data_IF_854128636197
#
_entry.id   IF_854128636197
#
_cell.length_a   1.000
_cell.length_b   1.000
_cell.length_c   1.000
_cell.angle_alpha   90.00
_cell.angle_beta   90.00
_cell.angle_gamma   90.00
#
_symmetry.space_group_name_H-M   'P 1'
#
loop_
_entity.id
_entity.type
_entity.pdbx_description
1 polymer ?
#
# COMPACT_ATOMS: atom_id res chain seq x y z
N UNK A 1 7.06 9.27 10.11
CA UNK A 1 6.63 9.61 9.46
C UNK A 1 7.50 10.72 8.30
N UNK A 2 7.87 10.68 7.39
CA UNK A 2 8.88 11.35 6.41
C UNK A 2 8.31 11.33 5.20
N UNK A 3 6.86 10.93 4.68
CA UNK A 3 6.25 11.02 3.14
C UNK A 3 6.40 12.45 2.82
N UNK A 4 6.50 12.36 1.45
CA UNK A 4 6.08 14.00 0.70
C UNK A 4 7.42 14.64 1.01
N UNK A 5 8.54 14.09 0.88
CA UNK A 5 9.88 15.14 0.77
C UNK A 5 10.65 14.90 -0.31
N UNK A 6 11.88 15.48 -0.57
CA UNK A 6 13.01 15.33 -1.61
C UNK A 6 14.19 14.57 -0.75
N UNK A 7 14.31 13.53 -0.17
CA UNK A 7 14.67 12.49 1.20
C UNK A 7 15.69 11.75 -0.23
N UNK A 8 16.88 11.53 -0.14
CA UNK A 8 17.60 10.86 -1.07
C UNK A 8 18.71 9.88 -0.47
N UNK A 9 19.02 8.92 -1.19
CA UNK A 9 20.27 7.81 -1.25
C UNK A 9 19.63 6.73 -0.19
N UNK A 10 20.03 5.38 0.58
CA UNK A 10 19.88 4.63 0.49
C UNK A 10 19.57 4.82 1.99
N UNK A 11 18.19 3.98 1.96
CA UNK A 11 17.44 3.40 3.69
C UNK A 11 19.28 2.74 4.54
N UNK A 12 18.66 3.07 5.65
CA UNK A 12 19.84 2.89 6.59
C UNK A 12 20.25 1.11 7.01
N UNK A 13 21.04 0.58 6.84
CA UNK A 13 20.98 -0.69 7.16
C UNK A 13 20.64 -1.74 8.55
N UNK A 14 20.18 -0.17 9.55
CA UNK A 14 19.90 -0.34 10.83
C UNK A 14 18.69 0.36 11.27
N UNK A 15 17.82 -0.34 12.05
CA UNK A 15 16.62 0.86 12.49
C UNK A 15 17.07 0.63 13.85
N UNK A 16 16.04 1.49 15.01
CA UNK A 16 15.28 1.55 15.94
C UNK A 16 14.94 -0.16 16.56
N UNK A 17 15.45 -0.45 17.72
CA UNK A 17 14.14 -1.38 18.47
C UNK A 17 12.51 -0.89 18.26
N UNK A 18 12.75 0.49 18.75
CA UNK A 18 11.04 0.74 19.03
C UNK A 18 10.55 1.32 17.64
N UNK A 19 11.13 1.00 16.70
CA UNK A 19 10.31 1.46 15.25
C UNK A 19 9.00 0.76 15.04
N UNK A 20 8.03 1.07 15.10
CA UNK A 20 6.94 0.58 14.31
C UNK A 20 5.65 0.59 13.28
N UNK A 21 6.19 2.10 13.02
CA UNK A 21 5.47 2.86 12.17
C UNK A 21 6.73 3.62 11.33
N UNK A 22 7.05 3.18 9.80
CA UNK A 22 7.83 3.93 8.91
C UNK A 22 6.75 4.18 7.70
N UNK A 23 6.94 5.95 7.50
CA UNK A 23 6.51 6.22 5.97
C UNK A 23 7.29 6.93 5.26
N UNK A 24 8.40 6.44 4.63
CA UNK A 24 8.92 7.22 3.87
C UNK A 24 8.52 7.30 1.89
N UNK A 25 7.35 7.16 1.83
CA UNK A 25 6.35 7.55 0.31
C UNK A 25 6.83 8.96 -0.04
N UNK A 26 6.83 8.72 -1.30
CA UNK A 26 6.90 9.91 -1.90
C UNK A 26 8.30 10.74 -1.65
N UNK A 27 9.21 10.42 -2.03
CA UNK A 27 11.06 10.72 -1.63
C UNK A 27 11.78 10.23 -3.25
N UNK A 28 13.11 10.55 -2.77
CA UNK A 28 14.09 10.16 -4.04
C UNK A 28 14.57 9.13 -3.35
N UNK A 29 14.69 8.17 -2.45
CA UNK A 29 15.33 6.80 -2.06
C UNK A 29 15.87 6.06 -2.84
N UNK A 30 16.80 5.70 -2.60
CA UNK A 30 16.86 4.25 -3.66
C UNK A 30 17.78 3.42 -3.06
N UNK A 31 18.72 2.46 -3.94
CA UNK A 31 19.44 1.52 -3.56
C UNK A 31 18.36 -0.13 -3.11
N UNK A 32 19.35 -0.57 -2.70
CA UNK A 32 18.67 -2.44 -1.81
C UNK A 32 17.59 -1.58 -0.65
N UNK A 33 16.59 -2.71 -0.02
CA UNK A 33 16.07 -2.60 0.90
C UNK A 33 16.67 -3.67 2.15
N UNK A 34 16.81 -2.59 3.16
CA UNK A 34 17.49 -3.24 4.20
C UNK A 34 16.69 -4.33 5.11
N UNK A 35 17.17 -5.40 5.19
CA UNK A 35 16.48 -6.44 6.00
C UNK A 35 15.42 -6.67 6.92
N UNK A 36 15.44 -5.66 7.59
CA UNK A 36 14.47 -4.89 8.36
C UNK A 36 13.23 -4.95 7.78
N UNK A 37 13.54 -4.15 6.61
CA UNK A 37 12.02 -3.89 5.56
C UNK A 37 11.16 -5.25 5.77
N UNK A 38 11.72 -6.43 5.73
CA UNK A 38 11.11 -7.78 5.31
C UNK A 38 10.92 -8.68 6.72
N UNK A 39 10.80 -7.41 7.88
CA UNK A 39 10.64 -8.07 9.08
C UNK A 39 8.76 -8.27 9.29
N UNK A 40 8.45 -9.42 9.80
CA UNK A 40 6.41 -9.41 9.50
C UNK A 40 6.04 -8.57 10.60
N UNK A 41 7.00 -8.00 11.22
CA UNK A 41 5.99 -6.59 12.85
C UNK A 41 5.71 -5.45 11.85
N UNK A 42 6.45 -5.25 10.92
CA UNK A 42 6.63 -3.87 10.44
C UNK A 42 6.17 -4.02 8.98
N UNK A 43 5.02 -3.06 8.97
CA UNK A 43 4.28 -2.91 7.54
C UNK A 43 5.00 -1.35 7.40
N UNK A 44 6.04 -1.36 6.42
CA UNK A 44 6.33 0.13 5.64
C UNK A 44 5.74 0.95 4.17
N UNK A 45 5.10 1.95 4.62
CA UNK A 45 5.03 2.87 3.38
C UNK A 45 6.11 3.53 2.70
N UNK A 46 6.57 2.38 1.37
CA UNK A 46 7.69 2.85 0.44
C UNK A 46 7.38 3.33 -0.65
N UNK A 47 5.84 3.28 -0.91
CA UNK A 47 5.54 4.20 -2.46
C UNK A 47 6.34 5.15 -2.89
N UNK A 48 6.55 5.08 -4.26
CA UNK A 48 7.16 6.30 -4.63
C UNK A 48 8.41 6.74 -4.57
N UNK A 49 9.07 5.44 -5.05
CA UNK A 49 10.66 5.72 -4.35
C UNK A 49 11.42 5.09 -5.57
N UNK A 50 12.51 5.29 -5.49
CA UNK A 50 13.42 4.44 -6.46
C UNK A 50 13.85 3.10 -5.50
N UNK A 51 13.49 2.38 -5.28
CA UNK A 51 14.65 1.29 -4.58
C UNK A 51 14.71 0.05 -5.56
N UNK A 52 15.81 -0.49 -5.28
CA UNK A 52 16.39 -2.01 -6.42
C UNK A 52 15.43 -2.72 -5.63
N UNK A 53 14.86 -3.82 -6.36
CA UNK A 53 13.64 -5.04 -5.09
C UNK A 53 14.03 -6.34 -5.93
N UNK A 54 14.66 -6.98 -5.07
CA UNK A 54 16.00 -8.31 -5.40
C UNK A 54 15.49 -9.07 -4.69
N UNK A 55 15.21 -10.24 -5.48
CA UNK A 55 14.77 -11.70 -4.81
C UNK A 55 14.01 -11.80 -3.54
N UNK A 56 14.22 -11.77 -1.77
CA UNK A 56 12.91 -11.85 -1.52
C UNK A 56 11.63 -10.75 -1.26
N UNK A 57 12.44 -9.45 -1.30
CA UNK A 57 11.32 -8.25 -1.45
C UNK A 57 10.71 -8.26 -2.36
N UNK A 58 10.78 -8.62 -3.84
CA UNK A 58 9.45 -8.58 -4.07
C UNK A 58 8.29 -9.67 -4.08
N UNK A 59 8.51 -11.13 -3.12
CA UNK A 59 7.89 -11.60 -2.50
C UNK A 59 7.46 -10.94 -1.45
N UNK A 60 7.77 -10.36 -0.54
CA UNK A 60 7.48 -9.67 0.42
C UNK A 60 6.46 -8.59 0.46
N UNK A 61 6.77 -7.50 -0.49
CA UNK A 61 6.48 -6.41 -1.00
C UNK A 61 5.70 -6.36 -2.33
N UNK A 62 4.60 -7.44 -2.69
CA UNK A 62 3.85 -7.37 -3.80
C UNK A 62 3.57 -6.23 -4.16
N UNK A 63 3.74 -6.13 -5.31
CA UNK A 63 3.17 -4.82 -6.46
C UNK A 63 3.77 -3.88 -5.84
N UNK A 64 5.04 -3.83 -5.30
CA UNK A 64 5.94 -2.31 -4.70
C UNK A 64 6.53 -1.98 -6.18
N UNK A 65 7.05 -2.84 -6.84
CA UNK A 65 7.90 -2.36 -8.38
C UNK A 65 6.74 -1.00 -9.34
N UNK A 66 5.90 -2.14 -8.77
CA UNK A 66 5.11 -1.10 -9.67
C UNK A 66 4.38 0.22 -9.11
N UNK A 67 4.76 0.22 -8.03
CA UNK A 67 4.33 1.38 -7.29
C UNK A 67 5.84 2.54 -6.74
N UNK A 68 6.93 2.12 -7.42
CA UNK A 68 8.25 2.78 -7.79
C UNK A 68 7.75 3.86 -8.41
N UNK A 69 8.49 5.13 -7.90
CA UNK A 69 8.59 6.89 -8.56
C UNK A 69 8.29 6.37 -10.27
N UNK A 70 7.48 6.93 -10.68
CA UNK A 70 6.91 7.18 -12.26
C UNK A 70 6.14 6.17 -12.22
N UNK A 71 5.71 5.26 -11.50
CA UNK A 71 4.76 3.68 -11.67
C UNK A 71 4.92 3.35 -13.23
N UNK A 72 6.46 2.34 -12.86
CA UNK A 72 6.66 1.92 -14.07
C UNK A 72 5.76 0.98 -14.65
N UNK A 73 4.69 0.45 -14.33
CA UNK A 73 3.91 -0.44 -14.64
C UNK A 73 2.37 -0.27 -15.33
N UNK A 74 1.96 -1.10 -16.02
CA UNK A 74 0.37 -0.95 -16.50
C UNK A 74 0.44 0.49 -17.32
N UNK A 75 1.47 1.50 -18.18
CA UNK A 75 1.57 2.27 -19.00
C UNK A 75 1.09 1.78 -20.27
N UNK A 76 0.52 2.83 -20.54
CA UNK A 76 0.04 2.83 -22.75
C UNK A 76 -1.90 2.77 -22.40
N UNK A 77 -1.92 1.47 -23.60
CA UNK A 77 -3.52 1.60 -23.52
C UNK A 77 -3.84 1.05 -22.02
N UNK A 78 -5.17 1.85 -21.59
CA UNK A 78 -5.79 1.05 -20.68
C UNK A 78 -6.20 -0.32 -21.09
N UNK A 79 -6.08 -1.23 -20.36
CA UNK A 79 -6.71 -2.66 -19.80
C UNK A 79 -7.84 -2.74 -19.24
N UNK A 80 -8.18 -1.84 -18.13
CA UNK A 80 -9.15 -2.06 -17.04
C UNK A 80 -10.21 -0.84 -17.89
N UNK A 81 -11.51 -1.15 -18.03
CA UNK A 81 -12.95 -0.50 -18.43
C UNK A 81 -13.52 0.07 -16.92
N UNK A 82 -13.42 -0.71 -16.12
CA UNK A 82 -14.02 -1.15 -14.56
C UNK A 82 -13.71 -0.66 -13.37
N UNK A 83 -13.60 -0.55 -12.30
CA UNK A 83 -13.29 -0.05 -11.13
C UNK A 83 -14.58 0.01 -10.05
N UNK A 84 -14.51 -0.54 -9.06
CA UNK A 84 -14.87 -1.08 -8.17
C UNK A 84 -14.48 -1.46 -7.21
N UNK A 85 -14.44 -1.16 -5.99
CA UNK A 85 -14.05 -1.65 -4.50
C UNK A 85 -14.92 -2.06 -3.45
N UNK A 86 -15.19 -2.79 -3.03
CA UNK A 86 -15.81 -3.39 -1.99
C UNK A 86 -15.30 -2.97 -0.29
N UNK A 87 -14.73 -1.69 0.04
CA UNK A 87 -14.35 -1.45 1.19
C UNK A 87 -14.93 -1.92 2.32
N UNK A 88 -13.73 -3.06 3.07
CA UNK A 88 -14.32 -3.47 4.20
C UNK A 88 -14.80 -4.94 4.30
N UNK A 89 -14.60 -5.74 2.98
CA UNK A 89 -15.42 -6.59 2.69
C UNK A 89 -14.69 -7.93 1.64
N UNK A 90 -15.48 -9.18 1.26
CA UNK A 90 -14.70 -9.92 0.64
C UNK A 90 -15.26 -9.60 -1.03
N UNK A 91 -14.99 -10.13 -2.44
CA UNK A 91 -15.47 -9.61 -3.31
C UNK A 91 -17.50 -9.59 -3.57
N UNK A 92 -17.86 -8.67 -4.34
CA UNK A 92 -19.33 -8.71 -4.53
C UNK A 92 -19.60 -8.69 -5.71
N UNK A 93 -21.05 -8.87 -6.27
CA UNK A 93 -21.13 -8.64 -7.77
C UNK A 93 -22.71 -8.15 -7.73
N UNK A 94 -23.37 -6.77 -8.16
CA UNK A 94 -24.20 -6.13 -7.93
C UNK A 94 -24.99 -7.08 -8.82
N UNK A 95 -26.52 -6.98 -8.74
CA UNK A 95 -27.63 -7.04 -9.77
C UNK A 95 -27.15 -6.88 -11.17
N UNK A 96 -26.49 -5.55 -11.39
CA UNK A 96 -26.14 -5.28 -12.80
C UNK A 96 -24.84 -5.56 -13.37
N UNK A 97 -24.43 -6.66 -12.58
CA UNK A 97 -23.03 -8.08 -12.83
C UNK A 97 -22.03 -6.96 -12.80
N UNK A 98 -21.65 -5.68 -12.54
CA UNK A 98 -20.17 -5.02 -11.75
C UNK A 98 -19.45 -6.06 -10.61
N UNK A 99 -18.62 -6.20 -10.43
CA UNK A 99 -17.63 -7.04 -9.50
C UNK A 99 -17.17 -5.99 -8.62
N UNK A 100 -17.28 -5.84 -7.66
CA UNK A 100 -16.78 -4.92 -6.51
C UNK A 100 -15.66 -5.88 -6.05
N UNK A 101 -14.33 -5.50 -6.08
CA UNK A 101 -12.76 -6.13 -5.97
C UNK A 101 -13.00 -5.72 -4.45
N UNK A 102 -12.72 -7.31 -3.30
CA UNK A 102 -12.29 -7.31 -2.32
C UNK A 102 -11.36 -6.28 -1.65
N UNK A 103 -11.69 -5.86 -0.77
CA UNK A 103 -10.98 -4.91 0.51
C UNK A 103 -11.26 -5.40 1.66
N UNK A 104 -9.93 -5.80 2.45
CA UNK A 104 -10.12 -6.48 3.77
C UNK A 104 -8.85 -5.85 4.42
N UNK A 105 -8.28 -5.31 4.09
CA UNK A 105 -7.00 -4.94 4.31
C UNK A 105 -6.62 -4.14 5.17
N UNK A 106 -6.22 -4.40 6.85
CA UNK A 106 -5.53 -3.47 7.66
C UNK A 106 -4.59 -2.75 7.46
N UNK A 107 -4.74 -1.47 6.34
CA UNK A 107 -4.25 -0.41 6.24
C UNK A 107 -2.72 -0.39 7.45
N UNK A 108 -3.54 0.58 8.54
CA UNK A 108 -2.77 0.76 9.84
C UNK A 108 -2.35 2.11 9.29
N UNK A 109 -1.46 2.82 9.84
CA UNK A 109 -0.48 3.95 9.73
C UNK A 109 -0.05 4.39 8.68
N UNK A 110 1.02 3.29 8.17
CA UNK A 110 1.84 3.19 7.10
C UNK A 110 2.33 2.42 6.28
N UNK A 111 1.23 2.32 5.79
CA UNK A 111 1.38 0.49 4.50
C UNK A 111 0.80 1.30 2.62
N UNK A 112 1.15 -0.04 1.86
CA UNK A 112 0.28 0.21 1.05
C UNK A 112 -0.13 -1.23 0.72
N UNK A 113 -1.01 -1.50 -0.19
CA UNK A 113 -1.78 -2.89 -0.71
C UNK A 113 -1.46 -2.63 -2.19
N UNK A 114 -1.46 -3.75 -3.22
CA UNK A 114 -2.06 -3.90 -4.49
C UNK A 114 -2.93 -4.80 -4.36
N UNK A 115 -4.04 -4.68 -5.13
CA UNK A 115 -5.24 -5.67 -5.47
C UNK A 115 -4.34 -7.10 -6.12
N UNK A 116 -5.42 -8.25 -6.05
CA UNK A 116 -4.55 -9.44 -6.50
C UNK A 116 -4.58 -9.33 -7.81
N UNK A 117 -5.13 -8.66 -8.77
CA UNK A 117 -5.36 -8.86 -9.91
C UNK A 117 -4.64 -7.19 -10.67
N UNK A 118 -3.94 -6.80 -9.35
CA UNK A 118 -3.22 -5.10 -10.19
C UNK A 118 -3.78 -4.22 -10.77
N UNK A 119 -4.96 -4.01 -10.57
CA UNK A 119 -5.92 -3.12 -10.88
C UNK A 119 -5.92 -1.84 -10.46
N UNK A 120 -5.49 -2.23 -9.18
CA UNK A 120 -5.70 -0.73 -8.09
C UNK A 120 -4.34 -0.95 -6.76
N UNK A 121 -4.15 -0.46 -6.14
CA UNK A 121 -3.39 -0.10 -4.83
C UNK A 121 -3.93 1.67 -4.54
N UNK A 122 -3.27 1.09 -2.99
CA UNK A 122 -3.97 2.33 -1.97
C UNK A 122 -2.43 2.30 -1.07
N UNK A 123 -2.17 2.95 -0.34
CA UNK A 123 -1.16 4.01 0.34
C UNK A 123 -1.69 4.75 1.46
N UNK A 124 -1.94 4.29 2.68
CA UNK A 124 -1.74 5.02 4.09
C UNK A 124 -0.98 5.74 4.44
N UNK A 125 -1.22 6.70 5.67
CA UNK A 125 -0.17 7.60 5.86
C UNK A 125 -0.94 8.32 7.27
N UNK A 126 -0.06 8.07 8.24
CA UNK A 126 -0.64 9.30 8.98
C UNK A 126 -1.04 8.18 10.24
N UNK A 127 -1.24 9.13 11.86
CA UNK A 127 -1.89 8.92 12.70
C UNK A 127 -2.70 9.37 12.96
N UNK A 128 -4.05 9.60 12.79
CA UNK A 128 -5.24 10.40 13.35
C UNK A 128 -4.91 10.72 14.70
N UNK A 129 -5.23 12.30 14.97
CA UNK A 129 -5.09 12.27 16.45
C UNK A 129 -4.15 11.47 17.53
N UNK A 130 -3.20 10.82 16.81
CA UNK A 130 -1.82 10.44 17.86
C UNK A 130 -2.55 9.03 18.11
N UNK A 131 -3.77 8.40 18.43
CA UNK A 131 -4.15 7.38 18.68
C UNK A 131 -3.45 5.95 17.59
N UNK A 132 -3.00 5.20 18.53
CA UNK A 132 -2.79 4.20 18.33
C UNK A 132 -3.36 2.84 17.59
N UNK A 133 -4.73 3.12 17.94
CA UNK A 133 -6.06 1.86 17.91
C UNK A 133 -6.73 2.53 16.99
N UNK A 134 -6.63 3.03 15.92
CA UNK A 134 -7.45 3.44 14.58
C UNK A 134 -8.12 2.60 14.55
N UNK A 135 -9.32 1.65 14.06
CA UNK A 135 -10.40 1.29 13.39
C UNK A 135 -10.52 1.51 11.72
N UNK A 136 -9.22 0.64 11.36
CA UNK A 136 -9.04 1.45 9.48
C UNK A 136 -10.40 0.61 8.53
N UNK A 137 -10.89 0.09 9.09
CA UNK A 137 -12.10 -1.23 8.50
C UNK A 137 -13.41 -0.74 9.13
N UNK A 138 -14.19 0.08 8.43
CA UNK A 138 -15.89 0.24 9.30
C UNK A 138 -16.80 -0.84 8.37
N UNK A 139 -16.98 -1.49 8.87
CA UNK A 139 -18.26 -2.82 8.17
C UNK A 139 -19.41 -2.03 8.79
N UNK A 140 -19.85 -1.23 7.51
CA UNK A 140 -21.12 -0.93 7.73
C UNK A 140 -22.08 -1.96 7.19
N UNK A 141 -23.43 -2.58 7.86
CA UNK A 141 -24.03 -3.74 7.43
C UNK A 141 -25.41 -2.35 6.54
N UNK A 142 -25.07 -1.26 6.07
CA UNK A 142 -26.00 -0.26 5.47
C UNK A 142 -26.10 -0.76 4.35
N UNK A 143 -27.04 -1.79 3.28
CA UNK A 143 -27.88 -1.98 2.54
C UNK A 143 -28.27 -0.80 1.38
N UNK A 144 -28.00 0.17 2.01
CA UNK A 144 -28.42 1.29 0.91
C UNK A 144 -27.03 1.94 0.01
N UNK A 145 -25.87 1.30 0.30
CA UNK A 145 -24.24 1.72 -0.34
C UNK A 145 -24.25 1.06 -1.62
N UNK A 146 -25.48 0.44 -2.26
CA UNK A 146 -25.20 -0.23 -3.55
C UNK A 146 -26.37 -0.60 -4.14
N UNK A 147 -27.33 0.13 -3.69
CA UNK A 147 -28.77 0.41 -4.56
C UNK A 147 -28.27 0.99 -6.12
#
# INVERSE_FOLDING_TARGET
FLGNNTLNGSLPTQKSQTLSNIDVSYNDLSGSLPSWVSLQKLKPNLVANNFTLEGPDKRVLSGLNCLQKNFPCNRGKGIYSDFSINCGGPQIRSVGGAVFEREEEDLGSASFVVSDVERWAVSSVGLYAGRSNNIWVINTLDSELFQ
#
